data_IF_001722664789
#
_entry.id   IF_001722664789
#
_cell.length_a   1.000
_cell.length_b   1.000
_cell.length_c   1.000
_cell.angle_alpha   90.00
_cell.angle_beta   90.00
_cell.angle_gamma   90.00
#
_symmetry.space_group_name_H-M   'P 1'
#
loop_
_entity.id
_entity.type
_entity.pdbx_description
1 polymer ?
#
# COMPACT_ATOMS: atom_id res chain seq x y z
N UNK A 1 3.33 -12.60 1.63
CA UNK A 1 2.51 -11.53 1.80
C UNK A 1 2.90 -10.10 1.63
N UNK A 2 1.62 -9.23 0.94
CA UNK A 2 2.50 -7.59 -0.25
C UNK A 2 2.26 -7.12 1.52
N UNK A 3 2.84 -6.32 1.44
CA UNK A 3 2.90 -5.10 2.41
C UNK A 3 2.60 -3.87 1.95
N UNK A 4 1.63 -3.08 1.34
CA UNK A 4 1.78 -1.83 0.43
C UNK A 4 1.56 -0.59 1.04
N UNK A 5 2.08 0.31 1.13
CA UNK A 5 1.98 1.63 1.28
C UNK A 5 1.70 2.62 -0.54
N UNK A 6 0.20 3.67 0.42
CA UNK A 6 -0.19 4.33 -0.75
C UNK A 6 -0.60 5.40 -0.69
N UNK A 7 -0.38 6.51 -1.45
CA UNK A 7 -0.80 8.08 -0.99
C UNK A 7 -2.79 8.02 -1.01
N UNK A 8 -2.95 8.85 -0.42
CA UNK A 8 -4.52 9.45 -0.23
C UNK A 8 -5.11 8.93 -1.41
N UNK A 9 -4.36 8.82 -2.89
CA UNK A 9 -5.37 8.69 -4.07
C UNK A 9 -5.13 7.08 -4.63
N UNK A 10 -4.16 6.33 -3.67
CA UNK A 10 -3.94 4.72 -4.15
C UNK A 10 -2.93 4.72 -4.61
N UNK A 11 -2.01 5.80 -4.89
CA UNK A 11 -0.59 5.37 -5.78
C UNK A 11 0.46 4.98 -5.19
N UNK A 12 0.86 4.17 -5.35
CA UNK A 12 2.51 3.19 -4.91
C UNK A 12 3.16 3.97 -4.27
N UNK A 13 3.41 4.27 -3.04
CA UNK A 13 4.89 4.82 -2.57
C UNK A 13 5.62 3.72 -2.23
N UNK A 14 5.42 2.64 -1.56
CA UNK A 14 6.50 1.45 -1.39
C UNK A 14 5.73 0.06 -0.98
N UNK A 15 5.99 -0.60 -1.44
CA UNK A 15 5.64 -2.57 -1.18
C UNK A 15 7.16 -3.01 -0.63
N UNK A 16 6.15 -4.14 0.36
CA UNK A 16 7.16 -5.67 0.89
C UNK A 16 6.54 -6.66 0.38
N UNK A 17 7.08 -7.40 -0.61
CA UNK A 17 6.66 -8.89 -0.49
C UNK A 17 7.81 -9.83 0.49
N UNK A 18 6.82 -10.14 1.71
CA UNK A 18 7.71 -11.52 2.54
C UNK A 18 7.32 -12.94 2.43
N UNK A 19 7.46 -13.66 2.34
CA UNK A 19 6.94 -15.04 2.73
C UNK A 19 6.19 -15.36 3.70
N UNK A 20 5.08 -15.98 4.19
CA UNK A 20 4.38 -15.87 4.99
C UNK A 20 4.34 -16.69 6.34
N UNK A 21 5.36 -17.47 6.20
CA UNK A 21 6.27 -18.12 7.28
C UNK A 21 7.44 -16.67 8.10
N UNK A 22 7.63 -15.69 7.93
CA UNK A 22 8.25 -14.51 8.79
C UNK A 22 7.65 -13.90 9.71
N UNK A 23 8.16 -13.92 10.57
CA UNK A 23 7.27 -12.93 12.13
C UNK A 23 7.29 -11.91 11.03
N UNK A 24 6.16 -10.89 11.52
CA UNK A 24 5.74 -9.77 10.86
C UNK A 24 6.29 -8.22 11.58
N UNK A 25 6.99 -8.74 12.44
CA UNK A 25 7.62 -7.53 13.29
C UNK A 25 7.97 -6.65 12.85
N UNK A 26 8.85 -6.68 11.80
CA UNK A 26 9.58 -5.88 11.24
C UNK A 26 9.31 -5.26 10.15
N UNK A 27 8.38 -5.56 9.76
CA UNK A 27 7.71 -5.29 7.96
C UNK A 27 7.41 -3.51 7.85
N UNK A 28 6.69 -3.19 9.60
CA UNK A 28 6.37 -1.77 9.52
C UNK A 28 7.64 -0.58 9.44
N UNK A 29 8.44 -1.03 10.40
CA UNK A 29 9.77 -0.21 10.29
C UNK A 29 10.47 -0.12 8.89
N UNK A 30 10.31 -1.19 8.42
CA UNK A 30 11.08 -1.34 7.15
C UNK A 30 10.60 -0.16 5.52
N UNK A 31 9.02 -0.70 5.84
CA UNK A 31 8.18 -0.08 5.00
C UNK A 31 7.70 1.13 5.32
N UNK A 32 8.27 2.10 6.62
CA UNK A 32 8.06 3.40 7.13
C UNK A 32 9.04 4.34 6.58
N UNK A 33 10.32 3.55 6.69
CA UNK A 33 11.45 3.92 6.12
C UNK A 33 11.33 4.03 4.83
N UNK A 34 11.47 3.32 3.71
CA UNK A 34 11.41 3.39 2.33
C UNK A 34 10.35 4.39 2.06
N UNK A 35 9.00 4.27 2.58
CA UNK A 35 7.93 5.54 2.10
C UNK A 35 8.72 6.78 2.87
N UNK A 36 9.08 6.91 3.70
CA UNK A 36 9.84 8.20 4.27
C UNK A 36 11.13 8.49 2.80
N UNK A 37 11.66 7.64 2.53
CA UNK A 37 12.93 7.87 1.78
C UNK A 37 12.34 7.99 0.03
N UNK A 38 11.22 7.62 -0.04
CA UNK A 38 10.48 8.40 -1.51
C UNK A 38 10.17 9.28 -1.35
N UNK A 39 8.91 10.05 -0.02
CA UNK A 39 8.47 10.93 0.43
C UNK A 39 9.31 12.54 0.49
N UNK A 40 10.59 11.97 0.82
CA UNK A 40 11.16 13.08 1.18
C UNK A 40 11.25 13.94 2.99
N UNK A 41 10.41 12.33 3.88
CA UNK A 41 10.35 12.38 4.44
C UNK A 41 9.20 13.36 5.86
N UNK A 42 8.46 13.87 4.32
CA UNK A 42 6.99 14.19 4.29
C UNK A 42 5.95 14.03 4.97
N UNK A 43 6.16 12.08 5.19
CA UNK A 43 4.85 11.71 5.76
C UNK A 43 4.38 11.60 7.28
N UNK A 44 3.57 11.98 7.96
CA UNK A 44 3.60 12.30 9.30
C UNK A 44 2.33 11.57 9.93
N UNK A 45 1.38 10.70 8.82
CA UNK A 45 0.47 9.91 9.56
C UNK A 45 -0.03 8.84 8.21
N UNK A 46 0.11 7.57 8.85
CA UNK A 46 -0.15 6.84 7.94
C UNK A 46 -1.51 5.75 8.43
N UNK A 47 -2.90 5.25 7.89
CA UNK A 47 -3.87 4.55 8.26
C UNK A 47 -3.50 3.33 7.99
N UNK A 48 -3.81 2.06 8.70
CA UNK A 48 -3.26 1.06 9.18
C UNK A 48 -4.57 -0.19 8.96
N UNK A 49 -4.28 -1.73 8.87
CA UNK A 49 -5.46 -2.48 9.36
C UNK A 49 -5.30 -2.69 10.35
N UNK A 50 -6.08 -3.29 11.16
CA UNK A 50 -6.34 -3.74 12.42
C UNK A 50 -5.45 -4.67 12.87
N UNK A 51 -4.58 -5.28 11.49
CA UNK A 51 -3.26 -6.65 11.72
C UNK A 51 -2.29 -5.96 12.35
N UNK A 52 -2.09 -4.74 12.15
CA UNK A 52 -1.00 -3.70 12.88
C UNK A 52 -1.21 -3.33 13.93
N UNK A 53 -2.38 -4.11 15.25
CA UNK A 53 -2.43 -3.25 16.49
C UNK A 53 -1.28 -3.86 17.08
N UNK A 54 -0.21 -2.69 17.94
CA UNK A 54 0.19 -2.89 18.90
C UNK A 54 1.53 -2.25 18.86
N UNK A 55 1.97 -2.11 20.06
CA UNK A 55 2.95 -0.82 20.74
C UNK A 55 4.29 -1.10 19.41
N UNK A 56 4.49 -2.29 19.43
CA UNK A 56 5.84 -2.08 18.47
C UNK A 56 5.37 -1.64 17.13
N UNK A 57 4.68 -2.06 16.89
CA UNK A 57 3.95 -1.39 15.22
C UNK A 57 4.23 0.16 15.26
N UNK A 58 3.26 0.09 16.50
CA UNK A 58 3.62 1.96 16.19
C UNK A 58 4.45 2.64 16.78
N UNK A 59 5.29 1.80 17.17
CA UNK A 59 6.64 2.75 17.77
C UNK A 59 8.06 2.25 16.56
N UNK A 60 7.61 1.34 15.78
CA UNK A 60 8.40 1.13 14.27
C UNK A 60 8.13 2.48 13.54
N UNK A 61 7.25 2.96 13.05
CA UNK A 61 6.26 3.55 12.68
C UNK A 61 7.40 5.36 12.80
N UNK A 62 6.94 5.38 14.59
CA UNK A 62 7.26 6.88 15.09
C UNK A 62 9.03 7.01 14.58
N UNK A 63 9.67 5.83 15.05
CA UNK A 63 11.07 5.73 14.68
C UNK A 63 11.58 6.80 13.38
N UNK A 64 10.17 6.94 12.60
CA UNK A 64 10.41 7.07 11.06
C UNK A 64 9.54 8.28 11.37
N UNK A 65 8.98 9.26 12.70
CA UNK A 65 8.27 10.66 12.45
C UNK A 65 7.23 9.92 12.16
N UNK A 66 6.41 8.81 11.90
CA UNK A 66 5.20 8.55 10.98
C UNK A 66 3.87 8.33 12.53
N UNK A 67 2.98 8.88 12.63
CA UNK A 67 1.84 8.29 13.34
C UNK A 67 0.71 7.23 12.51
N UNK A 68 0.97 6.04 13.33
CA UNK A 68 0.16 5.03 12.65
C UNK A 68 -1.53 5.15 13.74
N UNK A 69 -2.22 5.09 12.41
CA UNK A 69 -3.85 4.99 13.05
C UNK A 69 -4.51 4.12 12.69
N UNK A 70 -4.72 3.18 13.52
CA UNK A 70 -5.46 1.71 13.48
C UNK A 70 -6.88 2.13 13.14
N UNK A 71 -7.29 1.46 12.10
CA UNK A 71 -8.52 1.37 11.89
C UNK A 71 -9.37 0.36 12.07
N UNK A 72 -9.57 0.30 13.28
CA UNK A 72 -10.36 -1.17 13.85
C UNK A 72 -11.89 -0.90 12.72
N UNK A 73 -12.10 -2.37 12.93
CA UNK A 73 -13.97 -2.52 12.66
C UNK A 73 -14.50 -2.46 14.14
N UNK A 74 -16.01 -1.12 14.07
CA UNK A 74 -16.48 -0.98 15.11
C UNK A 74 -17.39 -2.50 15.23
N UNK A 75 -16.99 -2.77 16.58
CA UNK A 75 -18.64 -4.25 16.95
C UNK A 75 -19.47 -4.39 16.48
N UNK A 76 -19.81 -5.22 15.75
CA UNK A 76 -21.41 -5.66 15.84
C UNK A 76 -21.97 -4.63 15.47
N UNK A 77 -22.24 -4.05 14.22
CA UNK A 77 -23.36 -2.80 13.87
C UNK A 77 -24.05 -3.60 12.50
N UNK A 78 -25.19 -3.98 12.91
CA UNK A 78 -25.76 -4.91 11.64
C UNK A 78 -25.73 -4.27 10.62
N UNK A 79 -24.92 -4.62 9.16
CA UNK A 79 -24.85 -4.33 8.07
C UNK A 79 -23.26 -3.98 7.77
N UNK A 80 -23.14 -2.98 6.29
CA UNK A 80 -22.06 -2.57 6.14
C UNK A 80 -21.53 -1.26 6.93
N UNK A 81 -20.02 -1.09 7.67
CA UNK A 81 -19.61 -0.06 8.05
C UNK A 81 -18.57 0.11 7.03
N UNK A 82 -18.91 2.18 6.83
CA UNK A 82 -17.87 2.09 5.88
C UNK A 82 -16.72 2.68 6.42
N UNK A 83 -15.04 1.78 6.61
CA UNK A 83 -13.93 2.44 7.60
C UNK A 83 -13.66 3.36 6.63
N UNK A 84 -13.14 4.92 7.52
CA UNK A 84 -12.32 5.86 6.89
C UNK A 84 -10.80 5.29 6.53
N UNK A 85 -10.76 5.66 4.63
CA UNK A 85 -9.69 5.44 4.54
C UNK A 85 -9.23 4.11 3.91
N UNK A 86 -9.70 2.94 4.83
CA UNK A 86 -9.00 1.61 4.59
C UNK A 86 -9.46 1.25 3.27
N UNK A 87 -10.27 1.56 2.29
CA UNK A 87 -10.81 1.42 1.11
C UNK A 87 -9.83 1.53 -0.17
N UNK A 88 -8.84 3.15 0.44
CA UNK A 88 -7.82 3.40 -0.91
C UNK A 88 -6.72 2.13 -0.97
N UNK A 89 -6.71 1.73 -0.23
CA UNK A 89 -5.51 0.35 -0.39
C UNK A 89 -6.22 -0.44 -1.07
N UNK A 90 -7.55 -0.96 -0.53
CA UNK A 90 -8.02 -2.34 -1.21
C UNK A 90 -8.21 -1.79 -3.01
N UNK A 91 -9.20 -0.82 -2.75
CA UNK A 91 -9.12 -0.14 -4.35
C UNK A 91 -7.90 -0.52 -5.19
N UNK A 92 -6.59 -0.04 -4.73
CA UNK A 92 -5.52 0.14 -5.32
C UNK A 92 -5.30 -1.78 -5.65
N UNK A 93 -5.06 -2.69 -4.77
CA UNK A 93 -5.07 -4.17 -5.20
C UNK A 93 -6.29 -4.70 -6.02
N UNK A 94 -7.34 -3.95 -5.82
CA UNK A 94 -8.74 -4.11 -7.19
C UNK A 94 -8.28 -3.61 -8.49
N UNK A 95 -7.26 -2.71 -8.72
CA UNK A 95 -6.93 -2.37 -9.89
C UNK A 95 -5.52 -3.09 -10.14
N UNK A 96 -4.98 -3.35 -10.01
CA UNK A 96 -3.89 -4.39 -10.18
C UNK A 96 -4.11 -5.56 -10.21
N UNK A 97 -5.65 -6.15 -9.37
CA UNK A 97 -6.38 -7.65 -10.26
C UNK A 97 -6.92 -7.74 -11.28
N UNK A 98 -6.96 -6.77 -12.16
CA UNK A 98 -7.52 -6.69 -13.71
C UNK A 98 -6.22 -6.83 -14.44
N UNK A 99 -4.55 -7.32 -13.70
CA UNK A 99 -3.75 -7.28 -14.64
C UNK A 99 -3.23 -8.76 -14.18
N UNK A 100 -3.71 -9.65 -15.53
CA UNK A 100 -4.13 -11.13 -15.24
C UNK A 100 -2.79 -11.70 -14.59
N UNK A 101 -1.42 -11.15 -14.80
CA UNK A 101 -0.47 -11.85 -13.63
C UNK A 101 -0.12 -11.37 -12.15
N UNK A 102 -1.03 -10.64 -11.49
CA UNK A 102 -1.46 -10.19 -10.93
C UNK A 102 -2.49 -10.46 -9.78
N UNK A 103 -3.35 -11.07 -10.46
CA UNK A 103 -4.71 -11.68 -10.34
C UNK A 103 -4.74 -12.54 -9.35
N UNK A 104 -3.52 -13.37 -9.42
CA UNK A 104 -3.36 -14.37 -8.29
C UNK A 104 -1.47 -14.68 -8.27
N UNK A 105 -1.17 -14.73 -7.21
CA UNK A 105 0.37 -15.16 -7.49
C UNK A 105 0.94 -16.24 -8.09
N UNK A 106 1.26 -16.72 -8.75
CA UNK A 106 2.16 -17.72 -9.64
C UNK A 106 4.00 -17.20 -9.66
N UNK A 107 4.23 -16.00 -8.79
CA UNK A 107 5.81 -15.89 -8.53
C UNK A 107 6.51 -16.73 -7.92
N UNK A 108 7.23 -16.90 -8.34
CA UNK A 108 8.77 -17.69 -7.21
C UNK A 108 9.39 -17.03 -5.89
N UNK A 109 9.71 -15.93 -6.70
CA UNK A 109 10.62 -15.17 -6.14
C UNK A 109 9.88 -14.38 -5.82
N UNK A 110 9.98 -13.23 -4.35
CA UNK A 110 9.58 -12.06 -3.52
C UNK A 110 9.66 -10.96 -4.42
N UNK A 111 10.91 -10.52 -5.17
CA UNK A 111 11.55 -9.42 -6.09
C UNK A 111 10.74 -9.43 -7.26
N UNK A 112 10.29 -10.22 -8.05
CA UNK A 112 9.58 -10.44 -8.91
C UNK A 112 8.45 -10.19 -8.96
N UNK A 113 7.85 -10.40 -8.38
CA UNK A 113 6.32 -10.20 -7.56
C UNK A 113 6.49 -8.91 -7.47
N UNK A 114 7.22 -7.88 -6.18
CA UNK A 114 7.19 -6.80 -6.26
C UNK A 114 7.49 -5.98 -7.27
N UNK A 115 8.78 -6.39 -8.26
CA UNK A 115 8.42 -5.59 -9.74
C UNK A 115 7.52 -5.54 -10.28
N UNK A 116 6.77 -7.03 -10.35
CA UNK A 116 5.61 -6.45 -11.17
C UNK A 116 4.01 -5.30 -10.51
N UNK A 117 4.50 -5.10 -9.34
CA UNK A 117 3.54 -4.39 -8.92
C UNK A 117 4.01 -3.18 -9.18
N UNK A 118 5.67 -2.55 -8.97
CA UNK A 118 6.34 -1.26 -9.51
C UNK A 118 5.37 -1.18 -10.90
N UNK A 119 5.73 -1.89 -12.10
CA UNK A 119 5.27 -1.97 -13.33
C UNK A 119 3.95 -1.74 -13.11
N UNK A 120 3.21 -2.13 -12.64
CA UNK A 120 1.65 -2.57 -12.96
C UNK A 120 1.45 -0.60 -12.68
N UNK A 121 1.79 -0.57 -11.61
CA UNK A 121 1.72 0.71 -10.89
C UNK A 121 2.35 2.13 -11.95
N UNK A 122 3.00 2.13 -12.48
CA UNK A 122 3.88 3.06 -13.10
C UNK A 122 3.20 3.19 -14.62
N UNK A 123 2.50 1.59 -15.25
CA UNK A 123 1.48 1.99 -15.98
C UNK A 123 0.11 2.43 -15.98
N UNK A 124 -0.26 2.81 -14.37
CA UNK A 124 -1.66 3.20 -14.47
C UNK A 124 -1.42 4.95 -14.07
N UNK A 125 -0.09 5.09 -13.35
CA UNK A 125 0.06 6.55 -13.07
C UNK A 125 0.46 7.70 -14.55
N UNK A 126 1.31 7.04 -15.65
CA UNK A 126 1.29 7.02 -16.46
C UNK A 126 0.11 7.53 -17.47
N UNK A 127 -0.83 6.04 -17.52
CA UNK A 127 -2.38 6.33 -17.92
C UNK A 127 -3.02 7.86 -16.98
N UNK A 128 -2.33 8.22 -16.13
CA UNK A 128 -3.56 9.38 -15.21
C UNK A 128 -2.87 10.29 -15.69
N UNK A 129 -1.47 10.83 -16.07
CA UNK A 129 -0.97 11.65 -16.47
C UNK A 129 -1.09 12.09 -17.58
N UNK A 130 -1.33 11.41 -18.63
CA UNK A 130 -1.96 11.66 -19.81
C UNK A 130 -2.96 13.08 -20.22
N UNK A 131 -3.59 13.28 -19.60
CA UNK A 131 -4.47 14.28 -19.80
C UNK A 131 -3.52 15.68 -19.63
N UNK A 132 -2.51 16.10 -17.88
CA UNK A 132 -2.31 16.84 -18.11
C UNK A 132 -0.78 16.89 -18.47
N UNK A 133 -0.15 16.25 -19.85
CA UNK A 133 0.98 16.12 -20.76
C UNK A 133 0.23 16.57 -21.95
N UNK A 134 -1.29 17.45 -22.18
CA UNK A 134 -1.89 17.60 -23.62
C UNK A 134 -1.10 16.75 -24.34
N UNK A 135 -1.58 15.07 -24.05
CA UNK A 135 -1.37 14.17 -24.89
C UNK A 135 -3.11 13.70 -24.62
N UNK A 136 -3.80 14.03 -26.31
CA UNK A 136 -4.84 13.80 -26.38
C UNK A 136 -4.62 12.80 -27.57
N UNK A 137 -5.03 12.22 -27.19
CA UNK A 137 -5.17 10.74 -28.79
C UNK A 137 -6.50 11.19 -29.54
N UNK A 138 -5.94 12.10 -30.92
CA UNK A 138 -7.15 11.68 -32.10
C UNK A 138 -7.15 10.38 -31.80
N UNK A 139 -8.77 9.72 -31.83
CA UNK A 139 -9.36 8.13 -31.47
C UNK A 139 -8.65 7.88 -33.62
#
# INVERSE_FOLDING_TARGET
KVHMAVDTLGLLLSLLVKPANEQERHQVKELAGQVQAVTGESVEVAFVDQGYTGEGAANDAQEHGIKLIVVKHEEAKHGFVLLPRRWVVERSFAWLARLRRLARDYERLPETLAGLHFLAFSMLMLRRLRPFLGLTLSA
#
